data_IF_829105905708
#
_entry.id   IF_829105905708
#
_cell.length_a   1.000
_cell.length_b   1.000
_cell.length_c   1.000
_cell.angle_alpha   90.00
_cell.angle_beta   90.00
_cell.angle_gamma   90.00
#
_symmetry.space_group_name_H-M   'P 1'
#
loop_
_entity.id
_entity.type
_entity.pdbx_description
1 polymer ?
#
# COMPACT_ATOMS: atom_id res chain seq x y z
N UNK A 1 -9.16 -48.25 72.26
CA UNK A 1 -9.19 -47.23 71.74
C UNK A 1 -8.75 -47.43 69.95
N UNK A 2 -10.03 -47.10 69.46
CA UNK A 2 -9.88 -46.49 67.69
C UNK A 2 -8.79 -45.72 67.57
N UNK A 3 -7.45 -45.79 66.66
CA UNK A 3 -6.87 -44.56 66.12
C UNK A 3 -7.50 -44.41 65.24
N UNK A 4 -7.94 -42.95 65.24
CA UNK A 4 -8.84 -42.32 64.13
C UNK A 4 -7.46 -42.50 62.56
N UNK A 5 -7.09 -43.27 61.97
CA UNK A 5 -6.15 -42.82 60.76
C UNK A 5 -6.69 -41.52 60.27
N UNK A 6 -5.60 -40.64 60.21
CA UNK A 6 -6.03 -39.44 59.81
C UNK A 6 -5.59 -39.51 58.34
N UNK A 7 -6.40 -39.46 57.03
CA UNK A 7 -6.17 -39.42 56.00
C UNK A 7 -4.92 -38.87 55.72
N UNK A 8 -3.94 -39.46 54.84
CA UNK A 8 -2.40 -39.02 54.73
C UNK A 8 -2.59 -37.45 54.33
N UNK A 9 -3.81 -37.05 53.03
CA UNK A 9 -3.96 -35.61 52.44
C UNK A 9 -4.65 -34.83 54.11
N UNK A 10 -5.06 -35.32 55.25
CA UNK A 10 -5.26 -34.34 56.16
C UNK A 10 -3.98 -33.81 57.21
N UNK A 11 -2.90 -34.61 57.22
CA UNK A 11 -1.55 -34.65 57.73
C UNK A 11 -0.97 -33.51 56.75
N UNK A 12 -0.85 -34.18 55.12
CA UNK A 12 -0.36 -33.34 54.09
C UNK A 12 -0.77 -31.73 54.58
N UNK A 13 -2.01 -31.43 54.63
CA UNK A 13 -2.30 -30.26 54.78
C UNK A 13 -1.82 -29.29 55.87
N UNK A 14 -1.97 -30.28 57.12
CA UNK A 14 -1.21 -29.77 58.16
C UNK A 14 -0.06 -29.27 58.44
N UNK A 15 1.00 -29.83 57.49
CA UNK A 15 2.25 -29.34 57.60
C UNK A 15 2.42 -28.51 56.71
N UNK A 16 1.56 -28.48 55.68
CA UNK A 16 1.36 -27.07 54.14
C UNK A 16 1.42 -26.23 54.84
N UNK A 17 0.04 -26.24 55.91
CA UNK A 17 -0.10 -24.85 56.91
C UNK A 17 0.48 -24.39 57.42
N UNK A 18 1.58 -25.39 57.97
CA UNK A 18 2.25 -24.78 59.45
C UNK A 18 4.06 -24.20 58.57
N UNK A 19 4.10 -24.80 57.56
CA UNK A 19 5.30 -24.19 56.77
C UNK A 19 4.64 -22.89 55.95
N UNK A 20 3.16 -22.77 55.44
CA UNK A 20 2.87 -21.77 55.04
C UNK A 20 2.97 -20.39 55.99
N UNK A 21 2.48 -20.95 56.72
CA UNK A 21 3.05 -19.83 58.36
C UNK A 21 4.34 -19.05 58.51
N UNK A 22 4.89 -20.31 58.26
CA UNK A 22 6.65 -20.45 59.40
C UNK A 22 7.03 -19.13 58.06
N UNK A 23 7.13 -19.73 56.91
CA UNK A 23 7.60 -18.57 55.67
C UNK A 23 7.15 -17.58 55.02
N UNK A 24 5.43 -17.13 55.78
CA UNK A 24 4.51 -16.10 55.11
C UNK A 24 5.09 -15.03 54.36
N UNK A 25 6.16 -14.41 54.23
CA UNK A 25 7.08 -13.12 53.42
C UNK A 25 7.19 -13.84 52.89
N UNK A 26 7.52 -15.18 52.39
CA UNK A 26 8.26 -15.96 51.10
C UNK A 26 7.38 -16.19 50.25
N UNK A 27 5.97 -16.43 50.85
CA UNK A 27 4.89 -16.99 50.17
C UNK A 27 4.20 -15.98 49.85
N UNK A 28 3.95 -14.69 50.45
CA UNK A 28 3.53 -13.11 49.99
C UNK A 28 4.18 -13.04 48.80
N UNK A 29 5.29 -12.97 48.66
CA UNK A 29 6.47 -12.50 47.38
C UNK A 29 6.10 -13.61 46.27
N UNK A 30 5.59 -14.56 46.67
CA UNK A 30 5.41 -15.80 45.40
C UNK A 30 4.05 -15.08 44.57
N UNK A 31 3.09 -14.96 45.84
CA UNK A 31 1.61 -14.89 45.59
C UNK A 31 1.62 -13.19 44.41
N UNK A 32 2.54 -12.42 44.80
CA UNK A 32 3.22 -10.94 44.31
C UNK A 32 3.17 -11.14 42.96
N UNK A 33 4.37 -11.63 42.92
CA UNK A 33 5.04 -12.05 41.58
C UNK A 33 4.24 -12.67 40.73
N UNK A 34 3.52 -13.97 41.40
CA UNK A 34 2.38 -14.25 40.05
C UNK A 34 1.23 -13.32 39.73
N UNK A 35 0.55 -12.51 40.89
CA UNK A 35 -0.03 -11.16 40.40
C UNK A 35 0.38 -10.25 39.96
N UNK A 36 1.72 -9.71 40.13
CA UNK A 36 2.41 -9.03 38.59
C UNK A 36 2.24 -9.64 37.20
N UNK A 37 2.97 -11.01 37.20
CA UNK A 37 2.70 -11.45 36.14
C UNK A 37 1.51 -11.63 35.52
N UNK A 38 0.38 -11.55 35.97
CA UNK A 38 -1.14 -12.11 35.47
C UNK A 38 -1.55 -10.90 34.54
N UNK A 39 -1.15 -9.70 35.63
CA UNK A 39 -1.65 -8.25 35.28
C UNK A 39 -0.82 -7.95 34.41
N UNK A 40 -0.02 -8.25 34.29
CA UNK A 40 1.17 -7.58 33.08
C UNK A 40 0.48 -8.48 31.87
N UNK A 41 0.34 -10.08 32.14
CA UNK A 41 -0.27 -10.49 30.47
C UNK A 41 -1.80 -10.01 30.36
N UNK A 42 -2.74 -10.02 31.21
CA UNK A 42 -4.15 -9.20 30.69
C UNK A 42 -3.89 -8.19 30.19
N UNK A 43 -3.02 -7.13 30.95
CA UNK A 43 -2.96 -5.59 30.25
C UNK A 43 -2.48 -5.74 29.20
N UNK A 44 -1.19 -6.60 28.38
CA UNK A 44 -0.31 -6.83 27.24
C UNK A 44 -2.08 -7.32 26.42
N UNK A 45 -2.59 -8.14 26.33
CA UNK A 45 -3.39 -9.08 25.88
C UNK A 45 -4.58 -7.71 25.57
N UNK A 46 -5.04 -7.18 27.01
CA UNK A 46 -6.11 -6.14 26.86
C UNK A 46 -5.74 -5.13 25.48
N UNK A 47 -4.74 -4.78 25.58
CA UNK A 47 -4.15 -3.85 24.69
C UNK A 47 -3.92 -4.36 23.22
N UNK A 48 -3.33 -5.47 22.98
CA UNK A 48 -3.02 -6.33 21.62
C UNK A 48 -4.51 -6.35 21.27
N UNK A 49 -5.75 -6.90 21.91
CA UNK A 49 -7.03 -6.97 21.48
C UNK A 49 -7.58 -5.94 21.01
N UNK A 50 -7.40 -4.51 21.90
CA UNK A 50 -7.72 -3.45 21.38
C UNK A 50 -7.52 -2.70 20.22
N UNK A 51 -6.23 -2.99 19.98
CA UNK A 51 -5.50 -2.71 18.77
C UNK A 51 -5.78 -3.72 17.72
N UNK A 52 -6.25 -4.77 17.51
CA UNK A 52 -6.81 -5.52 16.30
C UNK A 52 -8.30 -4.97 16.26
N UNK A 53 -8.65 -5.23 17.33
CA UNK A 53 -10.44 -4.35 16.66
C UNK A 53 -10.29 -3.23 16.11
N UNK A 54 -9.58 -2.24 16.79
CA UNK A 54 -9.44 -0.73 15.72
C UNK A 54 -8.85 -1.46 14.21
N UNK A 55 -7.67 -2.12 14.34
CA UNK A 55 -7.42 -2.14 12.99
C UNK A 55 -8.36 -3.08 11.97
N UNK A 56 -8.73 -4.19 12.59
CA UNK A 56 -10.35 -4.75 11.94
C UNK A 56 -11.34 -3.47 11.19
N UNK A 57 -11.67 -2.84 12.33
CA UNK A 57 -13.12 -1.76 12.02
C UNK A 57 -12.47 -0.59 11.11
N UNK A 58 -11.20 -0.63 10.28
CA UNK A 58 -10.88 0.41 9.77
C UNK A 58 -10.36 -0.49 8.41
N UNK A 59 -10.11 -1.70 8.41
CA UNK A 59 -10.67 -2.83 7.39
C UNK A 59 -11.95 -2.90 7.03
N UNK A 60 -12.79 -2.52 7.84
CA UNK A 60 -13.91 -2.73 6.85
C UNK A 60 -14.69 -2.08 6.81
N UNK A 61 -14.48 -0.22 6.81
CA UNK A 61 -14.81 0.75 7.30
C UNK A 61 -14.06 1.16 5.39
N UNK A 62 -13.00 0.93 5.39
CA UNK A 62 -12.21 0.98 4.01
C UNK A 62 -12.35 -0.33 3.19
N UNK A 63 -13.18 -0.83 3.44
CA UNK A 63 -13.28 -2.02 2.47
C UNK A 63 -12.41 -2.74 1.82
N UNK A 64 -11.37 -3.09 3.03
CA UNK A 64 -10.16 -3.68 2.50
C UNK A 64 -10.00 -5.27 1.26
N UNK A 65 -9.51 -5.12 0.52
CA UNK A 65 -9.75 -6.32 -0.33
C UNK A 65 -9.00 -7.47 0.51
N UNK A 66 -8.95 -8.71 0.15
CA UNK A 66 -8.78 -9.77 0.28
C UNK A 66 -7.40 -10.36 -0.68
N UNK A 67 -7.56 -9.93 -1.52
CA UNK A 67 -6.09 -10.65 -2.83
C UNK A 67 -5.54 -8.92 -3.18
N UNK A 68 -4.50 -8.79 -3.75
CA UNK A 68 -4.29 -8.02 -4.51
C UNK A 68 -3.39 -8.63 -5.36
N UNK A 69 -3.38 -8.58 -6.69
CA UNK A 69 -2.40 -8.80 -7.76
C UNK A 69 -1.86 -7.83 -8.80
N UNK A 70 -0.64 -7.99 -8.73
CA UNK A 70 0.60 -6.78 -9.60
C UNK A 70 1.02 -7.44 -10.67
N UNK A 71 0.67 -7.08 -11.99
CA UNK A 71 0.91 -7.60 -12.92
C UNK A 71 2.48 -6.90 -13.15
N UNK A 72 3.45 -7.31 -14.02
CA UNK A 72 4.64 -6.45 -14.37
C UNK A 72 4.58 -5.64 -15.86
N UNK A 73 3.64 -6.15 -16.74
CA UNK A 73 2.81 -5.88 -18.19
C UNK A 73 0.99 -5.52 -17.46
N UNK A 74 0.71 -4.94 -18.71
CA UNK A 74 -0.88 -4.37 -18.27
C UNK A 74 -1.83 -5.93 -19.09
N UNK A 75 -2.48 -5.39 -18.59
CA UNK A 75 -4.09 -6.55 -18.43
C UNK A 75 -5.25 -6.12 -17.43
N UNK A 76 -5.92 -4.74 -19.07
CA UNK A 76 -7.09 -4.34 -18.53
C UNK A 76 -8.61 -4.63 -18.36
N UNK A 77 -8.41 -6.28 -18.69
CA UNK A 77 -9.62 -6.83 -17.87
C UNK A 77 -9.28 -8.22 -17.11
N UNK A 78 -8.08 -7.95 -16.11
CA UNK A 78 -7.76 -9.21 -15.69
C UNK A 78 -9.10 -9.74 -14.84
N UNK A 79 -9.88 -8.83 -13.93
CA UNK A 79 -10.95 -9.04 -13.24
C UNK A 79 -11.93 -9.78 -13.87
N UNK A 80 -12.29 -9.23 -15.10
CA UNK A 80 -13.59 -10.22 -15.98
C UNK A 80 -12.97 -11.41 -16.52
N UNK A 81 -11.76 -11.41 -16.90
CA UNK A 81 -10.70 -12.90 -17.55
C UNK A 81 -11.02 -13.70 -16.28
N UNK A 82 -10.26 -13.18 -14.97
CA UNK A 82 -10.65 -14.44 -13.92
C UNK A 82 -12.53 -14.82 -13.71
N UNK A 83 -13.46 -14.06 -13.64
CA UNK A 83 -14.86 -14.64 -13.73
C UNK A 83 -14.88 -15.53 -14.67
N UNK A 84 -14.72 -15.33 -16.06
CA UNK A 84 -14.59 -15.82 -17.20
C UNK A 84 -14.21 -17.16 -16.88
N UNK A 85 -12.65 -17.43 -16.76
CA UNK A 85 -11.45 -18.33 -16.32
C UNK A 85 -12.46 -19.33 -15.10
N UNK A 86 -13.91 -18.91 -14.24
CA UNK A 86 -14.01 -19.58 -13.12
C UNK A 86 -13.00 -19.36 -12.19
N UNK A 87 -12.44 -18.64 -11.64
CA UNK A 87 -11.44 -18.35 -10.35
C UNK A 87 -11.90 -18.02 -9.93
N UNK A 88 -12.54 -16.57 -9.93
CA UNK A 88 -13.60 -15.65 -9.15
C UNK A 88 -15.07 -15.99 -9.51
N UNK A 89 -15.97 -15.99 -8.45
CA UNK A 89 -17.41 -15.72 -8.64
C UNK A 89 -17.95 -14.49 -8.85
N UNK A 90 -19.15 -14.92 -9.43
CA UNK A 90 -19.69 -13.34 -9.55
C UNK A 90 -20.17 -12.26 -8.95
N UNK A 91 -19.98 -12.48 -7.58
CA UNK A 91 -20.56 -12.01 -6.92
C UNK A 91 -19.17 -11.60 -5.70
N UNK A 92 -18.13 -12.07 -5.90
CA UNK A 92 -16.99 -10.96 -5.57
C UNK A 92 -16.40 -9.73 -6.40
N UNK A 93 -16.31 -8.92 -5.63
CA UNK A 93 -16.23 -7.14 -6.07
C UNK A 93 -14.71 -7.17 -6.95
N UNK A 94 -14.28 -6.63 -7.48
CA UNK A 94 -12.70 -6.95 -8.68
C UNK A 94 -12.56 -4.81 -8.61
N UNK A 95 -11.90 -4.16 -8.37
CA UNK A 95 -11.17 -2.69 -8.78
C UNK A 95 -9.76 -2.69 -9.26
N UNK A 96 -9.56 -2.00 -10.19
CA UNK A 96 -8.39 -2.16 -10.98
C UNK A 96 -7.42 -0.65 -10.47
N UNK A 97 -6.25 -0.96 -10.39
CA UNK A 97 -5.63 0.74 -10.64
C UNK A 97 -4.14 0.64 -10.86
N UNK A 98 -3.59 1.84 -11.17
CA UNK A 98 -1.92 2.31 -11.09
C UNK A 98 -1.33 2.37 -10.12
N UNK A 99 -0.81 1.31 -9.29
CA UNK A 99 0.00 1.36 -8.23
C UNK A 99 1.51 1.72 -8.69
N UNK A 100 1.90 3.15 -8.24
CA UNK A 100 3.65 3.50 -8.98
C UNK A 100 3.94 4.13 -7.71
N UNK A 101 5.53 3.78 -7.72
CA UNK A 101 6.46 4.18 -6.53
C UNK A 101 7.00 5.48 -6.68
N UNK A 102 6.67 6.32 -5.63
CA UNK A 102 6.91 7.98 -5.20
C UNK A 102 7.58 8.19 -4.38
N UNK A 103 8.28 9.62 -4.58
CA UNK A 103 8.64 9.98 -3.59
C UNK A 103 8.09 11.29 -3.16
N UNK A 104 7.63 11.62 -2.16
CA UNK A 104 6.66 12.90 -1.61
C UNK A 104 7.73 13.68 -0.59
N UNK A 105 8.33 14.76 -0.87
CA UNK A 105 9.69 14.99 -0.47
C UNK A 105 10.48 14.57 -0.23
N UNK A 106 10.87 14.02 1.34
CA UNK A 106 11.84 13.03 1.44
C UNK A 106 11.16 11.50 1.93
N UNK A 107 10.18 11.53 1.40
CA UNK A 107 9.29 10.34 2.41
C UNK A 107 9.00 9.51 1.07
N UNK A 108 9.29 8.20 1.40
CA UNK A 108 8.92 7.18 -0.22
C UNK A 108 7.70 6.74 0.47
N UNK A 109 7.03 6.63 -0.96
CA UNK A 109 5.28 6.62 -0.65
C UNK A 109 4.59 5.41 -1.77
N UNK A 110 3.51 5.22 -1.99
CA UNK A 110 2.87 4.00 -2.46
C UNK A 110 1.80 5.66 -3.66
N UNK A 111 1.38 5.01 -4.92
CA UNK A 111 0.44 6.02 -5.67
C UNK A 111 -0.48 4.83 -6.00
N UNK A 112 -1.61 5.22 -5.08
CA UNK A 112 -2.83 4.66 -6.01
C UNK A 112 -3.36 5.68 -7.06
N UNK A 113 -3.14 5.77 -8.11
CA UNK A 113 -4.02 5.87 -9.24
C UNK A 113 -5.35 5.35 -9.91
N UNK A 114 -6.16 6.12 -10.08
CA UNK A 114 -7.55 5.61 -9.97
C UNK A 114 -8.53 6.25 -11.13
N UNK A 115 -9.14 5.74 -11.91
CA UNK A 115 -10.10 6.72 -12.90
C UNK A 115 -11.43 7.69 -11.77
N UNK A 116 -11.77 6.26 -11.28
CA UNK A 116 -12.82 7.26 -9.91
C UNK A 116 -12.49 7.27 -8.81
N UNK A 117 -13.10 7.47 -7.98
CA UNK A 117 -13.01 6.79 -6.37
C UNK A 117 -12.89 5.68 -6.28
N UNK A 118 -12.84 4.96 -5.52
CA UNK A 118 -12.21 3.68 -5.33
C UNK A 118 -13.46 2.99 -4.14
N UNK A 119 -13.76 2.15 -4.39
CA UNK A 119 -14.75 1.42 -3.63
C UNK A 119 -13.90 0.13 -2.63
N UNK A 120 -13.05 -0.37 -3.25
CA UNK A 120 -12.00 -1.30 -2.46
C UNK A 120 -11.37 -0.18 -2.27
N UNK A 121 -10.32 -0.92 -0.77
CA UNK A 121 -9.14 -0.16 -0.34
C UNK A 121 -9.83 1.68 -0.15
N UNK A 122 -11.03 2.20 -0.03
CA UNK A 122 -11.15 3.53 0.29
C UNK A 122 -10.59 4.17 1.30
N UNK A 123 -10.56 5.36 1.34
CA UNK A 123 -10.19 6.08 2.63
C UNK A 123 -11.26 5.96 3.59
N UNK A 124 -10.60 5.81 4.58
CA UNK A 124 -11.59 6.09 6.33
C UNK A 124 -11.60 7.03 6.52
N UNK A 125 -10.86 8.08 6.92
CA UNK A 125 -11.24 9.09 7.65
C UNK A 125 -10.48 10.30 6.29
N UNK A 126 -11.19 11.38 5.87
CA UNK A 126 -10.79 12.52 5.11
C UNK A 126 -11.40 13.67 5.61
N UNK A 127 -9.93 14.68 5.26
CA UNK A 127 -10.55 16.14 5.75
C UNK A 127 -10.36 16.71 3.66
N UNK A 128 -11.29 17.07 3.12
CA UNK A 128 -11.67 17.53 1.73
C UNK A 128 -11.56 19.34 2.17
N UNK A 129 -10.41 19.89 0.96
CA UNK A 129 -11.14 21.59 0.67
C UNK A 129 -12.60 21.41 0.26
N UNK A 130 -13.65 22.40 0.51
CA UNK A 130 -14.61 22.15 0.17
C UNK A 130 -14.96 22.47 -1.59
N UNK A 131 -15.22 21.13 -2.03
CA UNK A 131 -15.22 21.11 -3.50
C UNK A 131 -13.80 20.74 -4.08
N UNK A 132 -13.50 19.41 -4.83
CA UNK A 132 -14.23 19.61 -6.45
C UNK A 132 -15.38 18.59 -6.08
N UNK A 133 -16.45 19.02 -6.57
CA UNK A 133 -17.67 18.39 -7.19
C UNK A 133 -17.22 17.66 -8.75
N UNK A 134 -15.99 17.08 -8.42
CA UNK A 134 -15.84 16.34 -9.72
C UNK A 134 -14.62 15.28 -9.52
N UNK A 135 -15.06 14.47 -10.45
CA UNK A 135 -14.39 12.97 -10.70
C UNK A 135 -12.31 13.27 -10.33
N UNK A 136 -12.02 14.84 -9.83
CA UNK A 136 -10.37 15.15 -10.21
C UNK A 136 -10.29 14.81 -8.03
N UNK A 137 -9.08 14.51 -7.85
CA UNK A 137 -8.65 14.42 -6.86
C UNK A 137 -7.36 13.96 -6.36
N UNK A 138 -6.82 14.52 -5.73
CA UNK A 138 -5.53 14.17 -4.62
C UNK A 138 -5.33 14.30 -3.52
N UNK A 139 -5.28 13.20 -2.82
CA UNK A 139 -5.24 12.95 -1.29
C UNK A 139 -4.05 12.30 -1.01
N UNK A 140 -3.39 13.04 0.07
CA UNK A 140 -2.03 12.75 0.81
C UNK A 140 -2.50 11.95 2.32
N UNK A 141 -1.74 10.86 2.34
CA UNK A 141 -2.28 9.87 3.71
C UNK A 141 -1.90 11.07 4.92
N UNK A 142 -2.13 10.85 6.00
CA UNK A 142 -2.39 12.36 7.25
C UNK A 142 -0.68 11.51 7.62
N UNK A 143 -0.08 10.29 7.85
CA UNK A 143 1.54 9.82 7.70
C UNK A 143 2.71 10.84 6.82
N UNK A 144 2.24 10.88 6.07
CA UNK A 144 2.63 11.79 4.84
C UNK A 144 2.88 13.49 5.37
N UNK A 145 1.46 13.46 5.56
CA UNK A 145 1.49 15.18 5.85
C UNK A 145 1.94 15.41 7.29
N UNK A 146 1.99 14.40 8.32
CA UNK A 146 2.19 14.88 9.14
C UNK A 146 4.22 14.61 10.22
N UNK A 147 4.83 13.78 8.94
CA UNK A 147 6.34 13.77 9.17
C UNK A 147 6.61 14.85 9.07
N UNK A 148 7.09 14.23 10.78
CA UNK A 148 7.66 15.04 11.73
C UNK A 148 8.41 16.97 11.55
N UNK A 149 7.80 17.87 12.48
CA UNK A 149 8.54 18.70 12.60
C UNK A 149 9.87 19.43 12.82
N UNK A 150 10.73 18.25 12.82
CA UNK A 150 12.27 17.99 12.40
C UNK A 150 12.23 18.61 11.23
N UNK A 151 12.69 19.96 11.14
CA UNK A 151 13.14 20.99 10.20
C UNK A 151 13.97 20.54 8.84
N UNK A 152 12.60 20.61 8.04
CA UNK A 152 13.04 21.05 6.67
C UNK A 152 11.21 21.30 5.44
N UNK A 153 10.41 20.35 6.39
CA UNK A 153 9.34 20.44 5.18
C UNK A 153 8.61 20.94 5.59
N UNK A 154 7.71 22.05 4.87
CA UNK A 154 6.42 22.40 5.21
C UNK A 154 5.21 21.24 5.30
N UNK A 155 4.14 21.69 6.56
CA UNK A 155 3.18 20.80 6.58
C UNK A 155 2.30 20.59 5.75
N UNK A 156 2.24 19.85 5.00
CA UNK A 156 1.01 19.42 3.36
C UNK A 156 -0.08 19.28 3.92
N UNK A 157 -0.75 20.29 3.61
CA UNK A 157 -2.09 20.62 3.94
C UNK A 157 -3.28 20.64 2.56
N UNK A 158 -4.11 20.43 2.76
CA UNK A 158 -5.18 21.12 1.31
C UNK A 158 -4.47 22.49 1.30
N UNK A 159 -5.05 22.74 -0.69
CA UNK A 159 -4.69 23.60 -1.30
C UNK A 159 -3.10 24.20 -1.43
N UNK A 160 -2.30 22.93 -1.21
CA UNK A 160 -0.78 22.57 -1.27
C UNK A 160 -0.47 22.44 -2.57
N UNK A 161 0.60 22.69 -3.02
CA UNK A 161 1.14 22.42 -4.36
C UNK A 161 2.37 20.89 -3.87
N UNK A 162 2.59 20.03 -4.30
CA UNK A 162 3.17 19.25 -3.91
C UNK A 162 4.14 18.98 -4.59
N UNK A 163 5.96 18.45 -4.65
CA UNK A 163 6.32 17.41 -6.18
C UNK A 163 6.56 16.21 -5.39
N UNK A 164 6.14 15.11 -6.43
CA UNK A 164 5.79 14.19 -6.40
C UNK A 164 7.52 13.87 -7.61
N UNK A 165 7.71 12.98 -6.65
CA UNK A 165 9.15 12.22 -7.50
C UNK A 165 9.32 10.93 -8.31
N UNK A 166 8.58 10.56 -9.13
CA UNK A 166 8.42 9.41 -10.12
C UNK A 166 9.79 8.63 -10.71
N UNK A 167 10.15 7.35 -10.86
CA UNK A 167 10.92 6.67 -11.50
C UNK A 167 10.33 5.65 -12.92
N UNK A 168 10.14 6.74 -13.67
CA UNK A 168 9.18 6.18 -14.64
C UNK A 168 9.85 5.59 -15.58
N UNK A 169 10.89 5.05 -15.51
CA UNK A 169 11.79 3.71 -16.30
C UNK A 169 10.82 2.75 -16.08
N UNK A 170 10.73 2.40 -14.63
CA UNK A 170 10.46 1.02 -13.73
C UNK A 170 9.11 0.84 -14.73
N UNK A 171 8.24 1.45 -14.90
CA UNK A 171 6.89 1.51 -15.61
C UNK A 171 6.88 1.33 -16.77
N UNK A 172 8.32 1.83 -17.76
CA UNK A 172 7.97 2.36 -18.86
C UNK A 172 9.22 2.14 -19.68
N UNK A 173 9.53 0.62 -19.72
CA UNK A 173 11.40 0.23 -19.97
C UNK A 173 11.38 0.70 -21.06
N UNK A 174 10.77 1.21 -22.57
CA UNK A 174 10.58 1.28 -23.87
C UNK A 174 11.02 2.76 -23.98
N UNK A 175 10.76 3.74 -23.13
CA UNK A 175 11.03 5.01 -22.93
C UNK A 175 12.29 5.42 -23.10
N UNK A 176 12.94 4.56 -22.49
CA UNK A 176 14.47 4.75 -21.84
C UNK A 176 15.57 4.80 -23.55
N UNK A 177 15.14 3.56 -24.17
CA UNK A 177 15.86 3.73 -25.38
C UNK A 177 15.06 4.35 -26.39
N UNK A 178 13.65 4.94 -26.70
CA UNK A 178 13.08 6.16 -27.22
C UNK A 178 13.69 7.21 -26.98
N UNK A 179 13.62 7.62 -25.55
CA UNK A 179 14.38 9.53 -25.08
C UNK A 179 16.28 8.99 -25.56
N UNK A 180 16.98 8.34 -25.50
CA UNK A 180 17.84 7.79 -26.56
C UNK A 180 18.07 8.51 -27.99
N UNK A 181 17.30 7.41 -28.23
CA UNK A 181 17.22 8.14 -29.80
C UNK A 181 16.68 9.12 -30.61
N UNK A 182 15.64 9.97 -29.63
CA UNK A 182 15.07 11.08 -29.66
C UNK A 182 16.50 11.87 -29.57
N UNK A 183 17.32 11.71 -28.45
CA UNK A 183 18.50 12.90 -28.09
C UNK A 183 19.44 12.73 -29.21
N UNK A 184 19.73 11.94 -29.66
CA UNK A 184 20.72 11.54 -30.80
C UNK A 184 20.11 12.18 -32.55
N UNK A 185 18.36 12.14 -32.80
CA UNK A 185 18.41 12.54 -34.07
C UNK A 185 17.58 13.83 -33.97
N UNK A 186 16.97 14.30 -32.79
CA UNK A 186 16.36 15.38 -32.85
C UNK A 186 17.19 16.25 -31.23
N UNK A 187 18.23 16.57 -31.16
CA UNK A 187 18.49 17.45 -29.83
C UNK A 187 17.99 18.37 -29.63
N UNK A 188 16.92 19.23 -30.53
CA UNK A 188 16.49 20.53 -30.56
C UNK A 188 15.10 20.34 -29.80
N UNK A 189 14.98 18.92 -29.78
CA UNK A 189 13.42 18.62 -28.64
C UNK A 189 13.52 18.88 -26.61
N UNK A 190 14.90 18.93 -26.56
CA UNK A 190 15.18 18.70 -25.17
C UNK A 190 15.32 20.40 -24.79
N UNK A 191 14.85 20.93 -23.79
CA UNK A 191 14.46 22.52 -23.41
C UNK A 191 16.05 22.68 -22.83
N UNK A 192 16.71 21.76 -22.26
CA UNK A 192 18.27 22.09 -22.19
C UNK A 192 19.06 20.59 -21.79
N UNK A 193 20.67 20.92 -22.06
CA UNK A 193 20.97 19.87 -21.44
C UNK A 193 21.03 18.56 -19.72
N UNK A 194 20.65 20.09 -19.33
CA UNK A 194 20.62 19.75 -17.71
C UNK A 194 19.58 19.44 -17.64
N UNK A 195 18.33 19.68 -17.92
CA UNK A 195 17.08 18.56 -18.00
C UNK A 195 17.23 17.45 -18.45
N UNK A 196 18.15 17.51 -19.84
CA UNK A 196 18.37 15.86 -20.49
C UNK A 196 18.40 15.02 -19.15
N UNK A 197 20.01 15.64 -18.70
CA UNK A 197 20.60 14.81 -18.15
C UNK A 197 19.40 14.48 -16.48
N UNK A 198 18.72 14.94 -15.91
CA UNK A 198 17.92 14.46 -14.65
C UNK A 198 17.10 13.63 -15.65
N UNK A 199 16.24 13.96 -16.79
CA UNK A 199 15.22 12.65 -17.37
C UNK A 199 16.05 11.47 -17.57
N UNK A 200 17.19 11.97 -18.44
CA UNK A 200 18.07 10.41 -18.36
C UNK A 200 18.32 9.57 -16.99
N UNK A 201 18.42 10.21 -15.85
CA UNK A 201 18.45 9.50 -14.58
C UNK A 201 16.63 8.49 -13.85
N UNK A 202 16.08 8.89 -14.78
CA UNK A 202 14.87 8.06 -14.57
C UNK A 202 14.43 8.89 -13.32
N UNK A 203 14.39 9.66 -12.83
CA UNK A 203 13.52 10.76 -12.23
C UNK A 203 12.85 12.03 -12.96
N UNK A 204 11.74 12.14 -12.55
CA UNK A 204 10.49 12.48 -13.45
C UNK A 204 9.89 13.34 -12.39
N UNK A 205 10.02 14.54 -11.82
CA UNK A 205 9.54 15.53 -10.88
C UNK A 205 8.00 16.17 -11.43
N UNK A 206 6.77 16.14 -11.15
CA UNK A 206 5.51 15.94 -11.31
C UNK A 206 4.81 16.72 -9.82
N UNK A 207 4.48 18.25 -10.20
CA UNK A 207 3.59 18.45 -9.51
C UNK A 207 1.61 18.50 -9.13
N UNK A 208 1.71 18.36 -7.71
CA UNK A 208 0.31 18.20 -8.39
C UNK A 208 -0.50 19.14 -6.32
N UNK A 209 -2.27 20.17 -6.98
CA UNK A 209 -2.49 20.33 -5.71
C UNK A 209 -3.03 19.33 -5.01
N UNK A 210 -2.53 19.20 -3.55
CA UNK A 210 -3.44 18.31 -2.60
C UNK A 210 -4.68 18.60 -2.46
N UNK A 211 -5.65 17.90 -2.89
CA UNK A 211 -7.13 18.49 -2.54
C UNK A 211 -7.63 17.77 -0.99
N UNK A 212 -7.02 17.06 -0.34
CA UNK A 212 -7.57 16.28 0.78
C UNK A 212 -6.79 15.94 1.49
N UNK A 213 -6.65 15.07 2.55
CA UNK A 213 -5.66 14.41 3.80
C UNK A 213 -6.61 13.45 4.25
N UNK A 214 -5.93 12.05 3.82
CA UNK A 214 -6.67 10.96 3.99
C UNK A 214 -5.75 10.04 5.05
N UNK A 215 -6.82 8.98 6.00
CA UNK A 215 -6.04 7.82 6.60
C UNK A 215 -6.53 6.66 5.44
N UNK A 216 -5.34 6.07 4.55
CA UNK A 216 -5.72 4.97 4.25
C UNK A 216 -5.43 3.77 4.79
N UNK A 217 -6.72 2.56 4.52
CA UNK A 217 -6.98 1.83 4.93
C UNK A 217 -5.04 -0.08 4.81
N UNK A 218 -4.65 -0.01 4.16
CA UNK A 218 -3.59 0.06 3.54
C UNK A 218 -2.64 0.24 4.17
N UNK A 219 -2.06 1.16 5.11
CA UNK A 219 -0.99 1.87 6.02
C UNK A 219 -1.35 1.50 7.54
N UNK A 220 -2.24 0.92 7.62
CA UNK A 220 -2.75 0.35 9.14
C UNK A 220 -2.09 -0.77 9.31
N UNK A 221 -1.51 -1.56 9.72
CA UNK A 221 -0.78 -3.02 10.76
C UNK A 221 -1.27 -3.31 11.97
N UNK A 222 -0.99 -4.71 11.70
CA UNK A 222 -1.42 -4.89 13.51
C UNK A 222 -0.34 -4.86 13.75
N UNK A 223 1.06 -4.99 13.28
CA UNK A 223 2.65 -5.53 13.52
C UNK A 223 3.61 -4.61 12.75
N UNK A 224 3.58 -3.62 12.03
CA UNK A 224 3.88 -2.62 11.08
C UNK A 224 3.20 -0.97 11.16
N UNK A 225 3.77 -0.63 10.54
CA UNK A 225 3.80 1.01 9.99
C UNK A 225 4.20 1.17 8.57
N UNK A 226 3.07 0.83 7.29
CA UNK A 226 3.82 0.95 6.06
C UNK A 226 3.93 2.22 5.28
N UNK A 227 4.84 1.98 4.31
CA UNK A 227 4.92 3.36 3.87
C UNK A 227 3.72 3.60 3.09
N UNK A 228 3.24 5.37 3.48
CA UNK A 228 2.03 6.25 3.31
C UNK A 228 1.48 5.85 1.88
N UNK A 229 0.43 5.99 1.38
CA UNK A 229 -0.27 5.60 0.12
C UNK A 229 -0.42 7.09 -0.01
N UNK A 230 -0.68 8.05 -1.06
CA UNK A 230 -1.78 8.72 -1.72
C UNK A 230 -2.32 8.10 -2.99
N UNK A 231 -3.45 8.83 -2.96
CA UNK A 231 -5.01 8.71 -3.87
C UNK A 231 -5.12 9.94 -4.99
N UNK A 232 -4.94 9.46 -6.09
CA UNK A 232 -4.83 10.14 -7.33
C UNK A 232 -5.51 10.19 -8.27
N UNK A 233 -6.37 10.55 -9.07
CA UNK A 233 -7.52 10.51 -9.65
C UNK A 233 -6.60 10.64 -11.32
N UNK A 234 -6.76 9.43 -12.15
CA UNK A 234 -6.05 9.32 -13.05
C UNK A 234 -6.05 10.74 -14.46
N UNK A 235 -6.86 11.52 -13.90
CA UNK A 235 -6.73 13.01 -14.95
C UNK A 235 -5.53 13.87 -14.37
N UNK A 236 -6.07 13.85 -13.21
CA UNK A 236 -4.87 14.79 -12.27
C UNK A 236 -3.33 14.26 -12.59
N UNK A 237 -3.11 12.93 -12.29
CA UNK A 237 -2.11 12.54 -12.89
C UNK A 237 -1.43 13.11 -14.19
N UNK A 238 -2.24 12.63 -15.34
CA UNK A 238 -2.13 12.96 -16.48
C UNK A 238 -1.63 14.30 -16.70
N UNK A 239 -2.68 15.16 -16.26
CA UNK A 239 -2.32 17.06 -16.35
C UNK A 239 -1.16 17.41 -15.74
N UNK A 240 -1.34 16.58 -14.47
CA UNK A 240 0.19 17.32 -13.63
C UNK A 240 1.80 16.15 -14.53
N UNK A 241 1.59 15.45 -15.07
CA UNK A 241 2.23 14.64 -16.21
C UNK A 241 2.94 15.62 -17.66
N UNK A 242 2.02 15.70 -17.99
CA UNK A 242 1.81 16.55 -19.24
C UNK A 242 2.46 18.23 -19.13
N UNK A 243 2.44 18.65 -17.63
CA UNK A 243 2.99 19.94 -17.43
C UNK A 243 4.31 19.61 -17.10
N UNK A 244 4.71 18.75 -16.02
CA UNK A 244 5.95 17.87 -16.56
C UNK A 244 7.16 18.02 -17.40
N UNK A 245 6.18 16.93 -18.38
CA UNK A 245 6.68 17.01 -19.94
C UNK A 245 7.29 17.98 -20.23
N UNK A 246 6.51 19.79 -20.42
CA UNK A 246 7.03 20.67 -20.65
C UNK A 246 8.19 21.45 -19.96
N UNK A 247 8.27 20.59 -18.74
CA UNK A 247 10.00 21.06 -18.25
C UNK A 247 11.03 20.63 -18.70
N UNK A 248 10.83 19.63 -19.36
CA UNK A 248 11.99 18.84 -20.01
C UNK A 248 12.00 19.09 -22.11
N UNK A 249 10.76 19.61 -22.55
CA UNK A 249 10.88 18.90 -23.75
C UNK A 249 10.11 20.06 -24.54
N UNK A 250 10.76 20.33 -25.93
CA UNK A 250 9.44 21.60 -26.05
C UNK A 250 8.41 20.83 -26.54
N UNK A 251 7.53 21.86 -27.16
CA UNK A 251 5.92 21.54 -26.99
C UNK A 251 5.99 20.19 -28.99
N UNK A 252 6.94 20.38 -29.89
CA UNK A 252 7.29 19.39 -30.37
C UNK A 252 7.70 17.78 -30.24
N UNK A 253 8.75 18.11 -28.94
CA UNK A 253 8.69 16.66 -28.44
C UNK A 253 8.05 16.37 -27.61
N UNK A 254 7.58 17.03 -26.44
CA UNK A 254 6.38 16.62 -25.78
C UNK A 254 4.99 15.87 -26.35
N UNK A 255 4.83 16.52 -27.34
CA UNK A 255 3.92 15.83 -28.35
C UNK A 255 4.25 14.27 -29.12
N UNK A 256 5.50 14.12 -29.66
CA UNK A 256 6.07 13.08 -29.88
C UNK A 256 5.71 12.12 -28.69
N UNK A 257 6.52 12.31 -27.28
CA UNK A 257 6.35 11.21 -25.97
C UNK A 257 5.04 11.12 -26.12
N UNK A 258 4.24 12.07 -25.95
CA UNK A 258 3.01 11.48 -25.43
C UNK A 258 1.90 10.72 -26.34
N UNK A 259 2.35 11.11 -27.92
CA UNK A 259 1.76 10.37 -28.89
C UNK A 259 2.10 8.52 -28.80
N UNK A 260 3.15 8.37 -28.63
CA UNK A 260 4.19 6.98 -28.02
C UNK A 260 3.63 6.82 -26.48
N UNK A 261 3.43 7.23 -25.56
CA UNK A 261 2.76 6.92 -24.35
C UNK A 261 1.00 6.73 -24.92
N UNK A 262 0.92 7.27 -25.72
CA UNK A 262 -0.71 7.27 -26.32
C UNK A 262 -1.45 7.90 -25.11
N UNK A 263 -0.87 8.81 -24.37
CA UNK A 263 -1.43 9.73 -23.49
C UNK A 263 -2.19 11.03 -24.82
N UNK A 264 -3.73 11.16 -24.71
CA UNK A 264 -4.65 12.22 -24.80
C UNK A 264 -5.50 12.60 -23.72
N UNK A 265 -5.43 14.11 -23.60
CA UNK A 265 -5.87 14.74 -22.52
C UNK A 265 -7.56 14.85 -22.45
N UNK A 266 -7.86 15.14 -24.28
CA UNK A 266 -8.96 15.40 -24.29
C UNK A 266 -10.08 14.04 -24.30
N UNK A 267 -9.78 12.48 -24.91
CA UNK A 267 -10.36 11.58 -24.62
C UNK A 267 -10.08 10.93 -22.73
N UNK A 268 -10.94 10.00 -22.65
CA UNK A 268 -10.85 9.50 -21.55
C UNK A 268 -9.65 8.05 -21.85
N UNK A 269 -8.93 8.27 -20.55
CA UNK A 269 -7.73 7.22 -20.78
C UNK A 269 -8.27 5.94 -21.67
N UNK A 270 -7.48 5.69 -22.45
CA UNK A 270 -7.73 3.81 -22.93
C UNK A 270 -7.59 3.16 -22.19
N UNK A 271 -7.64 2.15 -21.93
CA UNK A 271 -6.90 1.00 -20.87
C UNK A 271 -5.20 0.75 -21.52
N UNK A 272 -5.18 0.48 -23.00
CA UNK A 272 -4.04 0.42 -23.32
C UNK A 272 -3.11 1.79 -23.53
N UNK A 273 -3.55 2.83 -22.97
CA UNK A 273 -2.55 4.00 -22.85
C UNK A 273 -2.16 4.45 -21.21
N UNK A 274 -0.83 4.90 -20.88
CA UNK A 274 -0.61 5.24 -20.06
C UNK A 274 -1.28 6.35 -19.22
N UNK A 275 -1.51 6.36 -17.93
CA UNK A 275 -1.26 5.17 -17.04
C UNK A 275 -2.14 4.01 -16.77
N UNK A 276 -1.68 2.70 -17.72
CA UNK A 276 -1.72 1.46 -17.72
C UNK A 276 -2.17 0.85 -15.97
N UNK A 277 -3.46 0.43 -15.94
CA UNK A 277 -3.52 -0.22 -14.56
C UNK A 277 -2.23 -1.71 -14.73
N UNK A 278 -1.95 -1.43 -13.62
CA UNK A 278 -1.44 -3.11 -12.89
C UNK A 278 -1.49 -3.72 -11.64
N UNK A 279 -2.41 -3.16 -11.18
CA UNK A 279 -2.42 -4.08 -9.75
C UNK A 279 -4.36 -3.84 -10.05
N UNK A 280 -4.60 -5.60 -9.65
CA UNK A 280 -6.17 -5.86 -9.14
C UNK A 280 -6.73 -5.92 -8.32
N UNK A 281 -7.37 -5.58 -7.25
CA UNK A 281 -7.97 -5.36 -6.01
C UNK A 281 -8.95 -6.55 -6.17
N UNK A 282 -9.25 -7.72 -5.68
CA UNK A 282 -10.21 -8.71 -4.95
C UNK A 282 -10.91 -8.55 -3.45
N UNK A 283 -12.25 -8.35 -3.28
CA UNK A 283 -12.77 -8.30 -2.21
C UNK A 283 -13.62 -10.05 -2.76
N UNK A 284 -13.16 -10.53 -1.65
CA UNK A 284 -14.19 -12.09 -1.42
C UNK A 284 -15.10 -11.76 -0.83
N UNK A 285 -16.33 -12.36 -1.49
CA UNK A 285 -17.86 -12.66 -0.83
C UNK A 285 -17.67 -13.49 0.51
N UNK A 286 -16.74 -15.00 -0.15
CA UNK A 286 -16.23 -15.88 1.17
C UNK A 286 -14.85 -15.96 1.07
N UNK A 287 -14.57 -15.50 2.43
CA UNK A 287 -12.83 -15.72 2.75
C UNK A 287 -12.27 -17.07 2.91
N UNK A 288 -13.06 -17.96 2.87
CA UNK A 288 -12.31 -19.18 3.09
C UNK A 288 -12.05 -19.60 1.93
N UNK A 289 -12.44 -19.32 1.03
CA UNK A 289 -11.82 -19.73 -0.36
C UNK A 289 -10.57 -18.72 -0.77
N UNK A 290 -9.77 -17.77 -0.24
CA UNK A 290 -8.76 -17.23 -0.31
C UNK A 290 -7.36 -18.15 -0.88
N UNK A 291 -7.34 -19.12 -0.27
CA UNK A 291 -6.22 -19.97 -0.38
C UNK A 291 -6.48 -20.65 -2.00
N UNK A 292 -7.47 -21.40 -2.42
CA UNK A 292 -8.13 -21.74 -3.17
C UNK A 292 -7.83 -20.85 -4.31
N UNK A 293 -8.58 -19.85 -4.51
CA UNK A 293 -8.01 -18.43 -5.67
C UNK A 293 -7.33 -18.17 -5.88
N UNK A 294 -6.30 -17.69 -4.64
CA UNK A 294 -4.97 -17.39 -5.02
C UNK A 294 -4.11 -18.87 -5.42
N UNK A 295 -4.27 -19.80 -5.03
CA UNK A 295 -3.76 -20.84 -6.13
C UNK A 295 -4.10 -20.57 -7.61
N UNK A 296 -5.01 -20.58 -8.16
CA UNK A 296 -5.77 -20.77 -8.68
C UNK A 296 -4.82 -19.81 -9.94
N UNK A 297 -5.56 -18.04 -9.30
CA UNK A 297 -4.39 -17.25 -9.77
C UNK A 297 -2.99 -17.40 -10.50
N UNK A 298 -2.44 -18.01 -9.11
CA UNK A 298 -1.39 -18.18 -9.55
C UNK A 298 -0.84 -19.57 -11.26
N UNK A 299 -2.06 -20.32 -10.90
CA UNK A 299 -1.60 -21.51 -11.96
C UNK A 299 -2.30 -20.56 -13.39
N UNK A 300 -3.13 -19.53 -13.60
CA UNK A 300 -3.64 -18.72 -14.57
C UNK A 300 -2.39 -18.26 -15.04
N UNK A 301 -1.85 -17.54 -14.71
CA UNK A 301 -0.79 -16.72 -15.19
C UNK A 301 0.43 -18.09 -15.00
N UNK A 302 0.70 -18.90 -15.21
CA UNK A 302 1.70 -19.82 -15.03
C UNK A 302 1.28 -20.19 -16.67
N UNK A 303 -0.23 -20.98 -16.56
CA UNK A 303 -0.62 -21.89 -17.46
C UNK A 303 -0.77 -20.63 -19.04
N UNK A 304 -1.08 -19.10 -18.91
CA UNK A 304 -0.83 -18.20 -19.57
C UNK A 304 0.51 -17.25 -19.97
N UNK A 305 1.47 -17.83 -20.55
CA UNK A 305 3.03 -17.35 -20.68
C UNK A 305 2.73 -17.29 -22.14
N UNK A 306 2.45 -15.49 -22.32
CA UNK A 306 1.86 -15.12 -23.76
C UNK A 306 3.33 -14.99 -24.26
N UNK A 307 4.06 -14.48 -23.24
CA UNK A 307 5.50 -14.13 -23.98
C UNK A 307 6.56 -14.86 -23.84
N UNK A 308 6.23 -16.18 -23.03
CA UNK A 308 7.76 -16.70 -22.04
C UNK A 308 7.78 -16.22 -21.10
N UNK A 309 7.57 -15.22 -20.15
CA UNK A 309 7.70 -14.92 -18.69
C UNK A 309 6.19 -15.08 -18.41
N UNK A 310 6.45 -15.45 -17.16
CA UNK A 310 5.24 -14.92 -16.36
C UNK A 310 4.95 -13.32 -15.88
N UNK A 311 3.55 -12.98 -16.14
CA UNK A 311 2.92 -11.68 -16.01
C UNK A 311 2.92 -11.25 -14.83
N UNK A 312 2.62 -12.19 -13.98
CA UNK A 312 2.33 -11.90 -12.31
C UNK A 312 3.52 -11.57 -12.09
N UNK A 313 3.72 -10.46 -11.54
CA UNK A 313 4.87 -9.65 -10.47
C UNK A 313 4.59 -10.06 -9.12
N UNK A 314 3.43 -9.89 -8.59
CA UNK A 314 3.38 -10.44 -6.80
C UNK A 314 2.28 -11.13 -7.12
N UNK A 315 1.77 -11.60 -5.96
CA UNK A 315 0.19 -12.15 -5.53
C UNK A 315 0.67 -12.14 -3.99
N UNK A 316 -0.63 -11.12 -3.32
CA UNK A 316 -0.74 -11.22 -2.06
C UNK A 316 -2.29 -11.47 -1.56
N UNK A 317 -2.27 -11.82 -0.41
CA UNK A 317 -3.19 -12.05 0.34
C UNK A 317 -3.51 -11.13 1.72
N UNK A 318 -4.50 -11.50 2.39
CA UNK A 318 -4.49 -10.06 3.97
C UNK A 318 -3.45 -10.51 4.87
N UNK A 319 -2.91 -11.67 5.06
CA UNK A 319 -1.86 -12.47 5.90
C UNK A 319 -0.01 -11.99 5.16
N UNK A 320 -0.14 -12.55 3.68
CA UNK A 320 0.89 -12.10 2.94
C UNK A 320 1.22 -10.79 2.27
N UNK A 321 0.29 -9.89 2.54
CA UNK A 321 0.56 -8.50 2.26
C UNK A 321 1.80 -7.93 2.93
N UNK A 322 3.11 -7.44 2.33
CA UNK A 322 3.59 -6.54 3.68
C UNK A 322 4.67 -5.29 2.71
N UNK A 323 4.17 -4.46 1.68
CA UNK A 323 4.90 -3.96 0.97
C UNK A 323 4.87 -2.83 1.58
N UNK A 324 6.41 -2.55 1.72
CA UNK A 324 7.80 -3.12 1.22
C UNK A 324 7.76 -4.03 0.27
N UNK A 325 8.79 -3.72 -0.62
CA UNK A 325 10.13 -3.52 -0.30
C UNK A 325 10.87 -2.40 -0.27
N UNK A 326 11.36 -2.33 0.80
CA UNK A 326 12.31 -1.11 0.66
C UNK A 326 13.59 -1.55 -0.09
N UNK A 327 13.80 -0.35 -1.08
CA UNK A 327 14.94 -0.67 -1.75
C UNK A 327 15.58 0.37 -0.55
N UNK A 328 16.18 -0.30 0.78
CA UNK A 328 16.95 -0.09 1.49
C UNK A 328 18.44 -0.57 0.99
N UNK A 329 19.12 -0.19 0.55
CA UNK A 329 20.78 -0.36 0.28
C UNK A 329 21.00 -0.53 1.54
N UNK A 330 21.56 -1.86 2.03
CA UNK A 330 22.36 -2.10 3.10
C UNK A 330 23.36 -1.17 2.95
N UNK A 331 23.63 -1.00 4.34
CA UNK A 331 25.11 -0.44 4.98
C UNK A 331 25.30 -1.00 5.47
N UNK A 332 26.28 -2.14 5.07
CA UNK A 332 27.38 -3.17 5.57
C UNK A 332 27.76 -2.64 7.13
N UNK A 333 27.37 -3.42 7.92
CA UNK A 333 28.24 -3.29 9.41
C UNK A 333 29.69 -4.38 8.90
#
# INVERSE_FOLDING_TARGET
MKKKRFSTLGILNKKLCRQTLSGWKQFLSIIAMGGIAMTLFVGLLSNAQSLSRRVETFYQEGNLPSIWVLTKEHESNLGEEFKLAGILDEEDQTETRFQIYAKVNSSSCYGAIVSQRPTLSKPVEMIEDESPGGSDFFYIDKGISAADGTVKDPELNTGKIVALTYRIFDYMPGLSNMLEALSESNPEYFISAAKKNELFQGSLIVHAKITGIMTFPENIQSARYNNSTYLMSKSVFLSSFHEALGDYFSEEGRTLIESYLGIDLEEAPSPNTFPQDNELLVKLKDSSTEEAKCAAIKSYFADHETFGENNLWQLLNRSLNPWSSAVDTEVLE
#
